data_IF_808632344251
#
_entry.id   IF_808632344251
#
_cell.length_a   1.000
_cell.length_b   1.000
_cell.length_c   1.000
_cell.angle_alpha   90.00
_cell.angle_beta   90.00
_cell.angle_gamma   90.00
#
_symmetry.space_group_name_H-M   'P 1'
#
loop_
_entity.id
_entity.type
_entity.pdbx_description
1 polymer ?
#
# COMPACT_ATOMS: atom_id res chain seq x y z
N UNK A 1 1.11 11.81 24.38
CA UNK A 1 0.24 11.03 23.04
C UNK A 1 0.95 11.62 21.66
N UNK A 2 1.21 10.78 21.46
CA UNK A 2 2.18 11.23 19.83
C UNK A 2 1.34 12.25 18.87
N UNK A 3 1.82 12.57 18.36
CA UNK A 3 1.40 13.77 17.02
C UNK A 3 0.92 12.92 15.72
N UNK A 4 -0.35 12.88 15.19
CA UNK A 4 -1.05 12.08 14.14
C UNK A 4 0.16 12.24 12.71
N UNK A 5 0.54 13.52 12.98
CA UNK A 5 1.30 13.78 11.95
C UNK A 5 2.97 13.06 12.01
N UNK A 6 3.63 12.79 12.89
CA UNK A 6 4.76 12.20 13.58
C UNK A 6 4.23 10.80 12.68
N UNK A 7 3.54 9.94 13.09
CA UNK A 7 3.34 8.73 12.41
C UNK A 7 2.63 8.81 11.08
N UNK A 8 2.26 9.83 10.65
CA UNK A 8 2.24 9.47 9.06
C UNK A 8 2.78 9.56 8.33
N UNK A 9 4.01 10.72 8.79
CA UNK A 9 5.05 10.45 8.06
C UNK A 9 6.33 9.41 7.93
N UNK A 10 6.20 8.44 9.50
CA UNK A 10 6.42 7.72 9.64
C UNK A 10 6.35 6.46 8.75
N UNK A 11 5.06 6.33 8.56
CA UNK A 11 4.03 5.48 7.56
C UNK A 11 4.58 5.73 6.07
N UNK A 12 4.65 6.97 5.75
CA UNK A 12 4.79 7.71 4.24
C UNK A 12 6.19 7.00 4.14
N UNK A 13 7.48 6.71 4.76
CA UNK A 13 8.67 6.49 5.13
C UNK A 13 8.82 4.87 4.93
N UNK A 14 7.99 4.42 5.38
CA UNK A 14 7.88 2.80 5.63
C UNK A 14 7.64 2.37 4.23
N UNK A 15 6.28 2.95 3.61
CA UNK A 15 5.78 2.41 2.18
C UNK A 15 6.73 2.90 1.52
N UNK A 16 7.35 3.63 1.52
CA UNK A 16 8.35 4.17 0.18
C UNK A 16 9.86 3.41 0.61
N UNK A 17 10.43 2.85 1.65
CA UNK A 17 11.48 2.17 1.70
C UNK A 17 11.26 0.89 1.57
N UNK A 18 9.36 0.09 1.42
CA UNK A 18 9.05 -1.42 1.36
C UNK A 18 8.93 -1.66 3.16
N UNK A 19 9.26 -0.81 3.86
CA UNK A 19 8.92 -1.17 5.34
C UNK A 19 7.69 -1.26 5.97
N UNK A 20 6.93 -2.35 5.82
CA UNK A 20 5.31 -2.64 6.23
C UNK A 20 4.77 -3.02 7.81
N UNK A 21 6.27 -3.90 8.59
CA UNK A 21 5.87 -3.85 10.12
C UNK A 21 6.04 -2.76 10.68
N UNK A 22 5.14 -2.50 12.05
CA UNK A 22 4.96 -1.77 12.60
C UNK A 22 5.94 -1.67 14.01
N UNK A 23 6.44 -2.98 13.77
CA UNK A 23 7.51 -3.19 14.70
C UNK A 23 9.41 -3.09 13.82
N UNK A 24 9.05 -3.18 12.33
CA UNK A 24 10.14 -2.76 11.74
C UNK A 24 10.46 -1.05 11.72
N UNK A 25 8.86 -0.68 11.23
CA UNK A 25 9.38 0.89 11.51
C UNK A 25 9.61 1.45 13.42
N UNK A 26 8.80 0.99 14.95
CA UNK A 26 9.72 1.14 15.45
C UNK A 26 10.99 0.73 15.89
N UNK A 27 11.37 -0.38 15.70
CA UNK A 27 13.71 -0.56 15.28
C UNK A 27 13.68 1.07 14.40
N UNK A 28 13.49 1.49 13.12
CA UNK A 28 13.75 2.93 12.56
C UNK A 28 14.00 3.83 12.86
N UNK A 29 12.99 4.07 13.77
CA UNK A 29 12.61 5.15 14.65
C UNK A 29 13.88 5.16 15.99
N UNK A 30 14.70 4.35 15.88
CA UNK A 30 15.85 4.20 17.28
C UNK A 30 17.22 4.26 16.20
N UNK A 31 17.44 3.69 14.80
CA UNK A 31 18.44 3.50 14.41
C UNK A 31 18.98 4.10 13.20
N UNK A 32 17.85 4.43 12.89
CA UNK A 32 17.68 4.87 11.35
C UNK A 32 18.09 7.01 11.42
N UNK A 33 18.97 7.66 11.04
CA UNK A 33 19.09 8.72 11.12
C UNK A 33 18.37 9.63 10.33
N UNK A 34 17.79 9.32 9.21
CA UNK A 34 16.78 10.26 8.21
C UNK A 34 15.28 9.75 9.50
N UNK A 35 15.05 8.81 10.04
CA UNK A 35 13.70 8.75 10.71
C UNK A 35 13.68 9.33 11.80
N UNK A 36 15.13 9.25 12.61
CA UNK A 36 15.42 10.23 13.83
C UNK A 36 15.22 11.67 13.56
N UNK A 37 15.75 12.22 12.37
CA UNK A 37 15.79 13.70 11.89
C UNK A 37 14.14 14.09 11.41
N UNK A 38 13.57 12.68 10.79
CA UNK A 38 12.03 12.88 10.03
C UNK A 38 11.05 13.65 11.48
N UNK A 39 11.46 12.22 12.03
CA UNK A 39 10.43 12.57 13.83
C UNK A 39 10.99 13.48 14.61
N UNK A 40 12.20 13.77 14.68
CA UNK A 40 12.60 14.59 15.61
C UNK A 40 12.64 13.90 17.10
N UNK A 41 13.63 13.05 16.64
CA UNK A 41 13.85 12.12 17.90
C UNK A 41 13.19 11.33 19.03
N UNK A 42 12.12 11.35 18.46
CA UNK A 42 10.65 10.88 18.79
C UNK A 42 10.74 9.26 18.56
N UNK A 43 10.42 8.41 19.30
CA UNK A 43 10.49 6.67 19.36
C UNK A 43 9.32 6.00 19.64
N UNK A 44 8.14 6.06 18.58
CA UNK A 44 7.22 5.39 19.15
C UNK A 44 7.37 3.91 19.04
N UNK A 45 6.24 3.32 20.19
CA UNK A 45 6.58 1.98 20.39
C UNK A 45 5.82 1.57 19.31
N UNK A 46 5.83 0.00 19.05
CA UNK A 46 5.00 -0.60 17.89
C UNK A 46 3.66 -0.82 17.99
N UNK A 47 2.83 -0.81 19.23
CA UNK A 47 1.90 -0.61 19.29
C UNK A 47 1.25 0.85 19.24
N UNK A 48 1.34 1.74 19.12
CA UNK A 48 1.15 3.24 18.46
C UNK A 48 1.21 3.32 17.29
N UNK A 49 2.00 2.73 16.98
CA UNK A 49 2.22 2.66 14.84
C UNK A 49 1.07 1.42 14.72
N UNK A 50 0.94 0.62 15.14
CA UNK A 50 -0.04 -0.61 14.83
C UNK A 50 -1.61 0.18 15.01
N UNK A 51 -1.55 0.61 15.96
CA UNK A 51 -3.11 1.13 16.93
C UNK A 51 -3.35 2.45 15.56
N UNK A 52 -2.03 3.28 15.22
CA UNK A 52 -2.55 4.06 14.81
C UNK A 52 -2.67 3.74 12.92
N UNK A 53 -2.34 2.99 12.51
CA UNK A 53 -2.96 2.39 11.36
C UNK A 53 -4.19 1.56 11.21
N UNK A 54 -5.04 1.26 12.43
CA UNK A 54 -5.36 0.45 12.60
C UNK A 54 -6.90 1.16 12.65
N UNK A 55 -6.53 2.57 13.19
CA UNK A 55 -7.75 3.79 13.44
C UNK A 55 -8.07 4.26 12.49
N UNK A 56 -6.70 4.71 11.21
CA UNK A 56 -6.72 5.44 10.07
C UNK A 56 -6.94 4.54 8.96
N UNK A 57 -7.03 3.50 8.69
CA UNK A 57 -6.79 2.73 7.67
C UNK A 57 -7.20 3.18 6.34
N UNK A 58 -8.82 3.80 6.46
CA UNK A 58 -8.86 4.76 5.06
C UNK A 58 -8.13 5.56 5.12
N UNK A 59 -7.94 6.20 5.69
CA UNK A 59 -7.16 7.75 5.33
C UNK A 59 -5.63 7.85 4.82
N UNK A 60 -5.18 6.56 5.31
CA UNK A 60 -4.00 6.15 4.77
C UNK A 60 -4.21 5.70 3.36
N UNK A 61 -4.96 4.56 3.39
CA UNK A 61 -5.15 4.88 2.07
C UNK A 61 -5.42 5.66 0.62
N UNK A 62 -6.21 6.73 1.15
CA UNK A 62 -6.42 7.57 0.13
C UNK A 62 -5.12 8.66 0.06
N UNK A 63 -4.71 8.98 1.57
CA UNK A 63 -3.02 9.64 1.30
C UNK A 63 -2.34 8.74 0.44
N UNK A 64 -1.76 7.51 0.30
CA UNK A 64 -1.20 6.85 -0.74
C UNK A 64 -1.43 6.54 -1.57
N UNK A 65 -2.97 6.73 -2.46
CA UNK A 65 -3.08 7.29 -4.05
C UNK A 65 -2.98 8.54 -3.97
N UNK A 66 -3.41 9.15 -2.92
CA UNK A 66 -3.16 10.70 -4.01
C UNK A 66 -1.79 11.15 -3.86
N UNK A 67 -0.59 10.35 -2.79
CA UNK A 67 0.83 10.40 -3.09
C UNK A 67 1.15 10.00 -4.42
N UNK A 68 1.06 9.12 -4.76
CA UNK A 68 0.70 8.08 -5.77
C UNK A 68 0.99 9.02 -7.30
N UNK A 69 -0.53 9.27 -7.08
CA UNK A 69 -1.05 10.08 -8.54
C UNK A 69 -0.20 11.48 -8.27
N UNK A 70 0.37 12.16 -7.31
CA UNK A 70 1.14 13.40 -7.71
C UNK A 70 2.36 13.15 -8.12
N UNK A 71 3.13 11.63 -7.93
CA UNK A 71 4.24 11.51 -8.80
C UNK A 71 4.20 11.09 -10.16
N UNK A 72 3.10 10.49 -10.38
CA UNK A 72 2.90 10.37 -11.71
C UNK A 72 2.50 11.72 -12.16
N UNK A 73 1.76 12.34 -12.19
CA UNK A 73 1.58 13.88 -12.49
C UNK A 73 3.33 14.40 -12.78
N UNK A 74 3.79 14.23 -11.55
CA UNK A 74 5.46 14.59 -11.89
C UNK A 74 6.39 14.33 -12.67
N UNK A 75 5.60 12.97 -13.59
CA UNK A 75 6.96 12.13 -14.44
C UNK A 75 7.83 11.51 -13.91
N UNK A 76 7.90 11.71 -12.24
CA UNK A 76 9.04 10.95 -11.57
C UNK A 76 8.53 9.51 -11.24
N UNK A 77 7.20 9.17 -11.53
CA UNK A 77 7.07 7.75 -12.02
C UNK A 77 7.65 7.61 -13.10
N UNK A 78 8.55 7.05 -13.91
CA UNK A 78 8.62 6.65 -15.18
C UNK A 78 7.83 5.29 -15.34
N UNK A 79 6.99 5.59 -16.24
CA UNK A 79 5.88 4.07 -16.72
C UNK A 79 7.16 3.53 -17.04
N UNK A 80 7.88 2.92 -16.49
CA UNK A 80 8.80 1.65 -16.90
C UNK A 80 7.47 0.48 -17.01
N UNK A 81 7.82 0.13 -18.05
CA UNK A 81 6.85 -0.48 -18.54
C UNK A 81 7.21 -2.08 -17.38
N UNK A 82 6.73 -2.27 -16.36
CA UNK A 82 6.92 -3.47 -15.52
C UNK A 82 5.98 -4.30 -16.11
N UNK A 83 7.35 -5.19 -17.30
CA UNK A 83 6.56 -7.06 -17.71
C UNK A 83 6.28 -7.44 -16.15
N UNK A 84 5.78 -7.61 -15.76
CA UNK A 84 5.23 -8.94 -14.87
C UNK A 84 5.18 -10.05 -16.00
N UNK A 85 6.02 -10.66 -16.47
CA UNK A 85 5.87 -11.88 -16.70
C UNK A 85 5.41 -13.15 -15.56
N UNK A 86 3.99 -13.11 -15.50
CA UNK A 86 3.10 -13.01 -14.77
C UNK A 86 3.30 -14.79 -14.64
N UNK A 87 4.19 -15.33 -13.29
CA UNK A 87 3.79 -16.79 -13.36
C UNK A 87 2.25 -17.18 -13.07
N UNK A 88 1.37 -17.44 -13.57
CA UNK A 88 0.28 -18.10 -13.24
C UNK A 88 0.52 -18.50 -11.98
N UNK A 89 0.48 -18.34 -10.87
CA UNK A 89 0.06 -18.76 -9.54
C UNK A 89 -1.26 -19.31 -9.27
N UNK A 90 -1.38 -20.21 -9.27
CA UNK A 90 -3.21 -20.91 -9.17
C UNK A 90 -3.52 -20.63 -7.95
N UNK A 91 -4.49 -19.47 -7.49
CA UNK A 91 -4.82 -19.53 -6.85
C UNK A 91 -5.83 -20.75 -5.76
N UNK A 92 -5.92 -20.60 -4.62
CA UNK A 92 -6.90 -21.53 -3.99
C UNK A 92 -7.98 -20.90 -4.10
N UNK A 93 -8.71 -21.11 -5.30
CA UNK A 93 -10.18 -20.45 -5.72
C UNK A 93 -10.82 -21.14 -5.90
N UNK A 94 -11.85 -21.72 -5.59
CA UNK A 94 -13.34 -22.63 -6.56
C UNK A 94 -13.31 -22.35 -7.65
N UNK A 95 -13.33 -23.46 -8.63
CA UNK A 95 -14.26 -23.21 -9.86
C UNK A 95 -14.91 -22.15 -10.25
N UNK A 96 -16.05 -21.80 -9.45
CA UNK A 96 -16.98 -20.66 -9.45
C UNK A 96 -16.26 -19.18 -9.58
N UNK A 97 -15.54 -19.34 -8.21
CA UNK A 97 -14.71 -18.05 -8.40
C UNK A 97 -13.24 -17.57 -9.36
N UNK A 98 -13.36 -18.49 -10.29
CA UNK A 98 -12.19 -18.20 -11.20
C UNK A 98 -12.57 -17.48 -12.22
N UNK A 99 -12.35 -16.82 -12.60
CA UNK A 99 -12.52 -15.70 -13.57
C UNK A 99 -11.43 -15.86 -14.78
N UNK A 100 -11.69 -16.51 -15.93
CA UNK A 100 -11.00 -16.35 -17.32
C UNK A 100 -11.28 -15.09 -18.47
N UNK A 101 -10.44 -14.82 -19.08
CA UNK A 101 -10.97 -13.89 -20.16
C UNK A 101 -12.18 -14.57 -21.00
N UNK A 102 -12.13 -16.14 -21.42
CA UNK A 102 -13.45 -17.14 -21.99
C UNK A 102 -14.53 -16.89 -21.07
N UNK A 103 -14.12 -16.97 -20.18
CA UNK A 103 -16.03 -17.06 -19.24
C UNK A 103 -16.60 -15.26 -18.81
N UNK A 104 -15.59 -14.41 -18.91
CA UNK A 104 -15.28 -12.38 -19.18
C UNK A 104 -16.57 -13.06 -20.23
N UNK A 105 -15.48 -13.31 -21.59
CA UNK A 105 -16.30 -13.04 -22.51
C UNK A 105 -17.87 -13.61 -22.76
N UNK A 106 -17.64 -14.75 -21.89
CA UNK A 106 -19.55 -15.46 -22.15
C UNK A 106 -20.85 -15.13 -21.03
N UNK A 107 -19.52 -14.28 -19.97
CA UNK A 107 -20.82 -13.90 -19.23
C UNK A 107 -21.59 -12.41 -19.78
N UNK A 108 -20.25 -11.39 -20.50
CA UNK A 108 -20.72 -10.53 -21.23
C UNK A 108 -21.63 -10.79 -22.13
N UNK A 109 -21.19 -11.89 -23.39
CA UNK A 109 -22.29 -11.95 -24.36
C UNK A 109 -24.17 -12.58 -23.51
N UNK A 110 -24.06 -13.12 -22.44
CA UNK A 110 -25.18 -13.32 -21.67
C UNK A 110 -25.99 -12.41 -21.44
N UNK A 111 -24.78 -11.00 -20.89
CA UNK A 111 -25.81 -9.78 -19.96
C UNK A 111 -26.43 -8.57 -21.24
N UNK A 112 -25.44 -9.26 -22.46
CA UNK A 112 -26.04 -8.67 -23.88
C UNK A 112 -27.04 -9.20 -24.37
N UNK A 113 -27.36 -10.45 -24.00
CA UNK A 113 -28.35 -10.61 -24.42
C UNK A 113 -29.70 -11.11 -23.50
N UNK A 114 -29.19 -10.66 -22.56
CA UNK A 114 -30.46 -10.15 -21.68
C UNK A 114 -31.38 -8.61 -21.85
N UNK A 115 -31.00 -7.72 -22.33
CA UNK A 115 -31.36 -6.66 -22.54
C UNK A 115 -31.82 -6.55 -23.93
#
# INVERSE_FOLDING_TARGET
MYNSKDLLKLYIYGYFNGIRSSRKLAKQSKINIEVLWLLKVIQPKYRVIADFRKDNAEALHNVFESFVDFYIKLGLYGKELIAVDGTKIEASASKRKHYSKNKLAKIKERVQNKI
#
